data_IF_975195315189
#
_entry.id   IF_975195315189
#
_cell.length_a   1.000
_cell.length_b   1.000
_cell.length_c   1.000
_cell.angle_alpha   90.00
_cell.angle_beta   90.00
_cell.angle_gamma   90.00
#
_symmetry.space_group_name_H-M   'P 1'
#
loop_
_entity.id
_entity.type
_entity.pdbx_description
1 polymer ?
#
# COMPACT_ATOMS: atom_id res chain seq x y z
N UNK A 1 -16.24 10.88 4.03
CA UNK A 1 -15.00 10.29 2.76
C UNK A 1 -14.68 9.13 3.53
N UNK A 2 -14.78 7.86 2.78
CA UNK A 2 -14.07 6.54 3.39
C UNK A 2 -13.26 6.65 3.28
N UNK A 3 -12.30 6.32 3.84
CA UNK A 3 -10.61 5.87 3.52
C UNK A 3 -10.25 5.14 2.46
N UNK A 4 -11.39 3.83 2.11
CA UNK A 4 -11.24 3.29 0.58
C UNK A 4 -11.41 4.24 -0.10
N UNK A 5 -12.38 4.96 -0.39
CA UNK A 5 -12.76 5.81 -1.86
C UNK A 5 -11.78 6.41 -1.74
N UNK A 6 -11.10 7.22 -0.65
CA UNK A 6 -9.97 8.41 -0.82
C UNK A 6 -8.60 7.57 -1.20
N UNK A 7 -8.24 6.99 -0.72
CA UNK A 7 -7.03 5.52 -1.01
C UNK A 7 -7.76 5.24 -2.56
N UNK A 8 -8.69 5.11 -3.35
CA UNK A 8 -9.25 4.77 -4.91
C UNK A 8 -9.17 6.10 -5.78
N UNK A 9 -9.41 7.12 -4.93
CA UNK A 9 -9.19 8.32 -5.95
C UNK A 9 -7.73 8.77 -5.71
N UNK A 10 -7.15 8.64 -4.99
CA UNK A 10 -5.40 9.16 -4.69
C UNK A 10 -4.83 8.26 -6.06
N UNK A 11 -4.74 6.79 -5.58
CA UNK A 11 -3.87 6.08 -6.28
C UNK A 11 -4.66 4.80 -7.58
N UNK A 12 -5.61 5.01 -8.19
CA UNK A 12 -6.80 4.39 -8.55
C UNK A 12 -6.87 2.97 -8.02
N UNK A 13 -7.23 1.72 -8.18
CA UNK A 13 -7.64 0.42 -8.26
C UNK A 13 -6.13 -0.43 -7.84
N UNK A 14 -4.61 0.38 -8.21
CA UNK A 14 -3.74 -0.37 -8.06
C UNK A 14 -2.63 0.79 -8.11
N UNK A 15 -2.02 0.44 -6.89
CA UNK A 15 -1.03 1.31 -6.18
C UNK A 15 0.48 0.82 -6.84
N UNK A 16 1.65 1.63 -6.88
CA UNK A 16 2.83 1.20 -7.09
C UNK A 16 3.56 1.26 -5.88
N UNK A 17 4.95 0.65 -5.99
CA UNK A 17 5.82 0.80 -4.49
C UNK A 17 6.06 1.54 -4.00
N UNK A 18 6.50 2.77 -5.11
CA UNK A 18 6.28 4.28 -3.97
C UNK A 18 5.47 4.85 -3.93
N UNK A 19 4.17 4.27 -4.37
CA UNK A 19 2.56 5.05 -3.55
C UNK A 19 2.75 4.41 -2.64
N UNK A 20 2.86 3.05 -2.54
CA UNK A 20 2.94 2.57 -1.30
C UNK A 20 3.96 2.98 0.19
N UNK A 21 4.75 3.36 -0.62
CA UNK A 21 6.00 3.57 0.54
C UNK A 21 5.37 5.33 1.17
N UNK A 22 4.71 5.89 0.07
CA UNK A 22 4.37 7.40 0.42
C UNK A 22 3.59 7.22 1.25
N UNK A 23 2.23 6.36 1.00
CA UNK A 23 1.63 6.18 1.81
C UNK A 23 1.54 6.08 3.28
N UNK A 24 2.56 4.91 3.58
CA UNK A 24 3.27 4.56 4.65
C UNK A 24 4.48 5.15 5.28
N UNK A 25 4.52 6.42 4.22
CA UNK A 25 5.98 7.75 5.06
C UNK A 25 6.97 7.26 5.06
N UNK A 26 7.37 5.83 4.27
CA UNK A 26 8.75 5.30 4.36
C UNK A 26 9.43 5.72 3.16
N UNK A 27 10.45 5.38 2.95
CA UNK A 27 11.12 5.67 1.39
C UNK A 27 11.19 4.02 0.51
N UNK A 28 10.97 4.29 -0.52
CA UNK A 28 10.92 3.23 -1.55
C UNK A 28 11.62 1.99 -1.24
N UNK A 29 12.80 2.98 -1.31
CA UNK A 29 14.09 1.61 -1.27
C UNK A 29 14.13 1.08 0.77
N UNK A 30 13.58 1.92 1.39
CA UNK A 30 13.67 0.94 2.78
C UNK A 30 12.00 -0.22 2.98
N UNK A 31 11.27 0.16 2.05
CA UNK A 31 10.05 -0.70 1.50
C UNK A 31 10.48 -1.71 0.69
N UNK A 32 11.33 -1.66 -0.22
CA UNK A 32 11.80 -3.01 -0.94
C UNK A 32 12.74 -3.68 0.34
N UNK A 33 13.44 -3.05 1.19
CA UNK A 33 13.98 -4.11 2.05
C UNK A 33 13.20 -4.51 2.92
N UNK A 34 12.00 -3.75 3.50
CA UNK A 34 11.05 -4.62 4.47
C UNK A 34 10.01 -5.58 3.84
N UNK A 35 9.72 -5.12 1.71
CA UNK A 35 9.32 -6.22 1.72
C UNK A 35 9.88 -7.35 1.17
N UNK A 36 11.12 -7.55 1.16
CA UNK A 36 11.49 -8.89 0.75
C UNK A 36 12.09 -9.15 2.10
N UNK A 37 12.24 -8.78 3.40
CA UNK A 37 12.60 -9.75 4.66
C UNK A 37 11.13 -10.06 5.21
N UNK A 38 11.42 -11.48 6.19
CA UNK A 38 10.31 -11.63 6.35
C UNK A 38 9.77 -11.10 7.71
N UNK A 39 8.78 -10.51 7.60
CA UNK A 39 8.45 -9.73 8.47
C UNK A 39 7.05 -9.66 8.66
N UNK A 40 6.15 -9.40 9.29
CA UNK A 40 4.84 -9.50 9.35
C UNK A 40 3.78 -8.38 8.93
N UNK A 41 4.78 -7.49 8.56
CA UNK A 41 4.27 -6.05 7.40
C UNK A 41 4.30 -6.88 6.07
N UNK A 42 5.42 -7.34 5.80
CA UNK A 42 5.90 -8.35 4.75
C UNK A 42 5.19 -8.87 4.19
N UNK A 43 4.65 -9.73 5.03
CA UNK A 43 3.67 -11.02 4.98
C UNK A 43 1.86 -10.72 4.23
N UNK A 44 1.28 -9.64 5.34
CA UNK A 44 0.43 -9.23 4.78
C UNK A 44 0.18 -7.96 3.49
N UNK A 45 1.69 -7.63 3.17
CA UNK A 45 1.34 -6.86 2.23
C UNK A 45 1.45 -8.12 0.95
N UNK A 46 2.05 -9.06 0.47
CA UNK A 46 2.44 -10.03 -0.23
C UNK A 46 1.17 -10.65 -0.82
N UNK A 47 -0.04 -10.72 0.50
CA UNK A 47 -1.16 -10.96 0.20
C UNK A 47 -1.89 -10.11 -1.28
N UNK A 48 -1.58 -8.58 -1.00
CA UNK A 48 -2.38 -7.95 -1.72
C UNK A 48 -1.51 -7.45 -2.96
N UNK A 49 -0.08 -8.31 -3.00
CA UNK A 49 0.41 -8.03 -4.66
C UNK A 49 0.06 -8.37 -5.62
N UNK A 50 -0.23 -7.88 -6.71
CA UNK A 50 -0.40 -8.39 -7.91
C UNK A 50 0.65 -8.20 -9.18
N UNK A 51 1.68 -9.58 -9.51
CA UNK A 51 1.99 -9.15 -10.71
C UNK A 51 1.51 -8.83 -11.99
N UNK A 52 1.79 -7.67 -13.00
CA UNK A 52 1.08 -7.36 -13.67
C UNK A 52 2.51 -6.95 -14.79
N UNK A 53 2.69 -7.69 -15.87
CA UNK A 53 3.95 -8.20 -16.53
C UNK A 53 5.21 -8.20 -15.71
N UNK A 54 6.39 -7.43 -15.98
CA UNK A 54 7.69 -6.96 -14.91
C UNK A 54 7.22 -6.72 -13.67
N UNK A 55 5.89 -5.90 -13.67
CA UNK A 55 5.94 -4.60 -12.39
C UNK A 55 5.23 -5.37 -11.39
N UNK A 56 5.13 -5.13 -9.70
CA UNK A 56 4.56 -5.45 -8.98
C UNK A 56 3.42 -3.98 -8.57
N UNK A 57 2.79 -4.16 -8.26
CA UNK A 57 1.28 -3.30 -7.91
C UNK A 57 0.72 -3.94 -6.77
N UNK A 58 0.30 -3.40 -6.12
CA UNK A 58 -0.70 -3.70 -5.07
C UNK A 58 -2.27 -3.41 -4.94
N UNK A 59 -3.17 -4.12 -4.65
CA UNK A 59 -4.37 -4.08 -4.94
C UNK A 59 -4.76 -2.72 -3.50
N UNK A 60 -5.10 -1.24 -3.79
CA UNK A 60 -5.49 -0.27 -3.06
C UNK A 60 -6.50 -0.91 -1.74
N UNK A 61 -7.50 -1.39 -2.30
CA UNK A 61 -8.17 -1.75 -1.32
C UNK A 61 -7.85 -3.41 -0.57
N UNK A 62 -7.44 -3.72 -0.85
CA UNK A 62 -6.92 -4.91 0.02
C UNK A 62 -5.73 -4.65 1.30
N UNK A 63 -4.61 -3.60 0.57
CA UNK A 63 -3.81 -2.96 1.38
C UNK A 63 -4.42 -1.87 2.48
N UNK A 64 -5.04 -1.11 2.42
CA UNK A 64 -6.46 -1.05 3.87
C UNK A 64 -6.78 -2.10 4.75
N UNK A 65 -7.45 -3.08 4.16
CA UNK A 65 -8.15 -3.83 5.07
C UNK A 65 -6.58 -4.24 5.97
N UNK A 66 -5.17 -5.22 4.63
CA UNK A 66 -4.53 -6.23 5.85
C UNK A 66 -3.84 -4.91 6.85
N UNK A 67 -3.55 -3.47 6.17
CA UNK A 67 -3.09 -2.52 7.55
C UNK A 67 -4.00 -1.35 8.37
N UNK A 68 -5.59 -2.25 7.92
CA UNK A 68 -6.38 -1.16 8.57
C UNK A 68 -6.25 0.21 9.24
N UNK A 69 -5.86 0.74 7.55
CA UNK A 69 -5.20 2.04 7.98
C UNK A 69 -6.40 2.78 8.19
N UNK A 70 -6.40 3.92 9.21
CA UNK A 70 -7.07 4.64 9.73
C UNK A 70 -7.47 5.82 9.18
N UNK A 71 -8.29 6.24 8.25
CA UNK A 71 -8.31 7.62 7.48
C UNK A 71 -7.67 8.52 8.46
N UNK A 72 -6.45 9.39 7.55
CA UNK A 72 -6.33 10.65 7.60
C UNK A 72 -7.59 11.16 8.02
N UNK A 73 -7.13 11.04 9.05
CA UNK A 73 -8.30 12.26 9.52
C UNK A 73 -8.24 13.97 8.77
N UNK A 74 -9.47 14.02 7.89
CA UNK A 74 -9.18 15.21 7.22
C UNK A 74 -9.35 16.51 8.20
N UNK A 75 -7.96 16.96 8.59
CA UNK A 75 -7.77 17.64 9.73
C UNK A 75 -6.65 18.43 9.78
N UNK A 76 -5.97 18.99 8.71
CA UNK A 76 -6.06 21.09 8.57
C UNK A 76 -6.09 21.39 7.28
#
# INVERSE_FOLDING_TARGET
>A
MNTEQYLLHKFGPLMTLPDLASLLGRSTDGMRVSLYTDSEVSRSLRSTMVKIGRRVYFRTIQVNTVLHLDAPAAGQ
#
